data_IF_921461974117
#
_entry.id   IF_921461974117
#
_cell.length_a   1.000
_cell.length_b   1.000
_cell.length_c   1.000
_cell.angle_alpha   90.00
_cell.angle_beta   90.00
_cell.angle_gamma   90.00
#
_symmetry.space_group_name_H-M   'P 1'
#
loop_
_entity.id
_entity.type
_entity.pdbx_description
1 polymer ?
#
# COMPACT_ATOMS: atom_id res chain seq x y z
N UNK A 1 -5.90 16.41 -9.42
CA UNK A 1 -5.15 15.74 -10.37
C UNK A 1 -4.33 14.54 -8.77
N UNK A 2 -5.04 13.64 -8.23
CA UNK A 2 -4.38 12.66 -7.21
C UNK A 2 -3.71 11.58 -7.92
N UNK A 3 -2.54 11.83 -8.11
CA UNK A 3 -1.31 11.09 -8.44
C UNK A 3 -1.12 9.63 -7.26
N UNK A 4 -1.35 8.57 -8.00
CA UNK A 4 -0.79 7.50 -6.93
C UNK A 4 0.12 7.46 -6.88
N UNK A 5 0.44 7.12 -5.43
CA UNK A 5 1.87 6.95 -5.15
C UNK A 5 2.04 5.45 -4.82
N UNK A 6 3.48 4.78 -5.26
CA UNK A 6 4.20 4.00 -5.15
C UNK A 6 4.73 3.44 -3.84
N UNK A 7 4.21 2.21 -3.19
CA UNK A 7 5.51 2.31 -1.90
C UNK A 7 5.56 0.94 -1.81
N UNK A 8 6.59 0.57 -0.64
CA UNK A 8 6.31 -0.82 -0.48
C UNK A 8 6.06 -1.32 0.64
N UNK A 9 5.28 -2.32 0.91
CA UNK A 9 4.54 -3.18 2.09
C UNK A 9 5.51 -3.71 3.15
N UNK A 10 5.36 -2.71 4.24
CA UNK A 10 6.35 -3.14 5.55
C UNK A 10 5.10 -3.71 6.22
N UNK A 11 4.30 -3.93 6.41
CA UNK A 11 3.65 -4.34 7.59
C UNK A 11 1.81 -4.47 7.00
N UNK A 12 0.75 -6.05 7.51
CA UNK A 12 -0.24 -6.33 6.83
C UNK A 12 -0.87 -6.58 8.13
N UNK A 13 -2.21 -6.16 8.57
CA UNK A 13 -3.05 -6.28 9.89
C UNK A 13 -4.13 -5.86 9.49
N UNK A 14 -5.32 -6.67 9.77
CA UNK A 14 -6.50 -6.26 10.02
C UNK A 14 -7.40 -5.58 8.73
N UNK A 15 -6.83 -6.08 7.39
CA UNK A 15 -6.99 -5.57 6.22
C UNK A 15 -6.65 -4.31 5.81
N UNK A 16 -5.71 -3.91 6.47
CA UNK A 16 -4.86 -2.53 6.28
C UNK A 16 -3.50 -3.20 6.00
N UNK A 17 -3.01 -2.47 4.95
CA UNK A 17 -1.25 -2.47 5.34
C UNK A 17 -0.30 -0.78 5.40
N UNK A 18 0.54 -1.19 5.78
CA UNK A 18 1.31 0.28 6.41
C UNK A 18 2.33 -0.44 5.17
N UNK A 19 2.75 0.93 4.16
CA UNK A 19 3.26 1.12 3.09
C UNK A 19 4.21 2.10 3.48
N UNK A 20 5.50 1.83 2.99
CA UNK A 20 6.69 2.76 2.87
C UNK A 20 6.42 3.30 1.61
N UNK A 21 6.87 4.99 1.83
CA UNK A 21 6.80 5.58 0.41
C UNK A 21 7.86 7.04 0.43
N UNK A 22 9.19 6.99 -0.10
CA UNK A 22 9.56 8.07 -0.07
C UNK A 22 9.85 8.55 1.75
N UNK A 23 10.36 7.28 2.37
CA UNK A 23 10.26 7.46 4.23
C UNK A 23 9.52 8.00 5.13
N UNK A 24 8.35 7.97 4.29
CA UNK A 24 7.25 7.80 5.12
C UNK A 24 5.96 6.66 5.52
N UNK A 25 5.51 6.76 6.16
CA UNK A 25 4.75 5.25 6.45
C UNK A 25 3.31 6.08 6.31
N UNK A 26 2.78 4.67 5.40
CA UNK A 26 1.01 5.52 5.24
C UNK A 26 0.18 3.85 5.50
N UNK A 27 -0.79 4.32 6.16
CA UNK A 27 -1.60 3.43 6.45
C UNK A 27 -3.01 2.80 5.04
N UNK A 28 -2.59 2.13 4.40
CA UNK A 28 -3.58 1.77 3.30
C UNK A 28 -4.83 0.84 3.31
N UNK A 29 -5.87 1.25 2.74
CA UNK A 29 -7.26 -0.54 2.80
C UNK A 29 -6.43 -1.52 2.23
N UNK A 30 -6.33 -2.46 2.38
CA UNK A 30 -5.93 -3.41 0.99
C UNK A 30 -6.91 -4.95 1.49
N UNK A 31 -8.24 -4.46 1.74
CA UNK A 31 -9.35 -5.42 1.94
C UNK A 31 -9.53 -6.23 0.67
N UNK A 32 -9.15 -6.36 -0.77
CA UNK A 32 -9.07 -7.32 -2.02
C UNK A 32 -8.31 -7.71 -2.48
N UNK A 33 -7.07 -7.18 -2.23
CA UNK A 33 -5.81 -7.31 -2.55
C UNK A 33 -5.12 -8.21 -1.56
N UNK A 34 -4.61 -9.53 -2.22
CA UNK A 34 -3.68 -10.49 -1.09
C UNK A 34 -1.91 -9.43 -1.09
N UNK A 35 -1.83 -8.77 0.22
CA UNK A 35 -0.40 -8.31 0.40
C UNK A 35 0.32 -9.04 1.44
N UNK A 36 1.59 -9.42 1.19
CA UNK A 36 2.30 -9.44 2.20
C UNK A 36 3.86 -8.66 2.07
N UNK A 37 4.43 -8.53 3.23
CA UNK A 37 5.37 -7.87 3.77
C UNK A 37 6.39 -7.89 2.33
N UNK A 38 6.97 -6.71 2.11
CA UNK A 38 8.22 -6.77 1.01
C UNK A 38 6.99 -6.12 -0.29
N UNK A 39 6.26 -6.63 -0.79
CA UNK A 39 5.23 -6.22 -1.92
C UNK A 39 5.43 -5.33 -2.42
N UNK A 40 5.69 -4.56 -3.87
CA UNK A 40 5.38 -3.12 -4.25
C UNK A 40 4.01 -2.97 -4.83
N UNK A 41 3.18 -1.53 -4.25
CA UNK A 41 2.22 -1.29 -4.37
C UNK A 41 1.88 -0.02 -4.60
N UNK A 42 0.54 0.08 -5.60
CA UNK A 42 0.29 1.57 -5.74
C UNK A 42 -1.38 1.72 -4.58
N UNK A 43 -0.81 3.65 -4.37
CA UNK A 43 -1.51 3.95 -3.32
C UNK A 43 -2.42 4.98 -3.97
N UNK A 44 -3.86 4.89 -4.02
CA UNK A 44 -4.37 6.06 -4.54
C UNK A 44 -6.10 6.27 -2.76
N UNK A 45 -5.79 7.95 -2.83
CA UNK A 45 -6.74 8.05 -1.89
C UNK A 45 -6.74 7.50 -0.48
N UNK A 46 -5.74 6.54 -0.24
CA UNK A 46 -5.32 5.64 1.31
C UNK A 46 -6.22 4.25 0.76
N UNK A 47 -6.29 4.16 -0.34
CA UNK A 47 -6.10 2.73 -0.64
C UNK A 47 -5.57 1.97 -1.61
N UNK A 48 -5.49 0.36 -1.30
CA UNK A 48 -4.16 0.10 -1.85
C UNK A 48 -5.01 -0.40 -3.45
N UNK A 49 -4.47 0.12 -4.67
CA UNK A 49 -5.14 -0.16 -5.95
C UNK A 49 -4.56 -1.31 -6.84
N UNK A 50 -3.44 -1.29 -7.01
CA UNK A 50 -2.70 -2.36 -7.47
C UNK A 50 -1.48 -2.61 -6.68
N UNK A 51 -1.21 -4.29 -6.70
CA UNK A 51 -0.03 -4.93 -6.69
C UNK A 51 0.69 -5.25 -8.11
N UNK A 52 1.70 -4.64 -7.72
CA UNK A 52 3.33 -3.82 -8.89
C UNK A 52 4.08 -5.44 -9.29
N UNK A 53 4.02 -6.17 -8.80
CA UNK A 53 5.15 -7.07 -8.32
C UNK A 53 4.94 -7.88 -6.41
#
# INVERSE_FOLDING_TARGET
MCLAVQGKVVEVKDGKATVECRNQKIEAIAKDIKLKKGDKVLIQFGVVVEKLS
#
